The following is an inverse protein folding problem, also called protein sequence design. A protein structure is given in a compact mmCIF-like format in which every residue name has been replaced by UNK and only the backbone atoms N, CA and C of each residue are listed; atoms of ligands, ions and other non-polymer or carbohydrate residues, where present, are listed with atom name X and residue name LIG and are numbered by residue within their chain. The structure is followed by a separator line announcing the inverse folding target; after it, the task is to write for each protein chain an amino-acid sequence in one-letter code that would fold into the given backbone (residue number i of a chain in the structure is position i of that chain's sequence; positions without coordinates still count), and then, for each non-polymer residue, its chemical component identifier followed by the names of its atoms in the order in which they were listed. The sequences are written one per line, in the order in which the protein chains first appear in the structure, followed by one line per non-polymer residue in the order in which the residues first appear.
data_IF_874433468555
#
_entry.id   IF_874433468555
#
_cell.length_a   1.000
_cell.length_b   1.000
_cell.length_c   1.000
_cell.angle_alpha   90.00
_cell.angle_beta   90.00
_cell.angle_gamma   90.00
#
_symmetry.space_group_name_H-M   'P 1'
#
loop_
_entity.id
_entity.type
_entity.pdbx_description
1 polymer ?
#
# COMPACT_ATOMS: atom_id res chain seq x y z
N UNK A 1 -32.05 -36.94 -4.83
CA UNK A 1 -32.36 -35.29 -4.04
C UNK A 1 -30.94 -35.14 -4.04
N UNK A 2 -29.69 -34.77 -4.86
CA UNK A 2 -28.20 -34.15 -4.51
C UNK A 2 -28.59 -32.92 -3.64
N UNK A 3 -28.10 -32.94 -2.10
CA UNK A 3 -27.91 -31.78 -1.54
C UNK A 3 -26.40 -31.44 -2.40
N UNK A 4 -26.89 -29.52 -3.09
CA UNK A 4 -26.03 -28.72 -2.91
C UNK A 4 -25.13 -28.28 -1.96
N UNK A 5 -24.55 -28.75 -1.23
CA UNK A 5 -23.72 -28.04 -0.31
C UNK A 5 -23.12 -26.96 -0.77
N UNK A 6 -22.82 -25.51 0.72
CA UNK A 6 -22.36 -24.86 0.18
C UNK A 6 -20.81 -24.24 0.00
N UNK A 7 -21.25 -23.78 -1.55
CA UNK A 7 -19.33 -23.79 -2.21
C UNK A 7 -19.01 -22.48 -0.76
N UNK A 8 -18.36 -22.89 -0.33
CA UNK A 8 -17.11 -21.81 0.43
C UNK A 8 -16.20 -21.19 -0.27
N UNK A 9 -16.60 -19.95 -1.37
CA UNK A 9 -15.67 -19.40 -2.26
C UNK A 9 -14.40 -18.75 -1.00
N UNK A 10 -13.18 -19.21 -1.53
CA UNK A 10 -11.97 -18.43 -0.59
C UNK A 10 -11.82 -17.70 -1.02
N UNK A 11 -11.46 -15.93 -0.33
CA UNK A 11 -11.21 -15.47 -1.11
C UNK A 11 -9.55 -15.17 -1.40
N UNK A 12 -9.48 -14.74 -3.22
CA UNK A 12 -8.46 -15.15 -4.11
C UNK A 12 -7.74 -13.21 -3.88
N UNK A 13 -6.32 -13.69 -3.41
CA UNK A 13 -5.45 -12.58 -3.26
C UNK A 13 -4.83 -12.18 -4.05
N UNK A 14 -4.38 -10.76 -5.23
CA UNK A 14 -3.75 -10.72 -6.02
C UNK A 14 -2.51 -10.76 -5.59
N UNK A 15 -1.52 -11.72 -6.46
CA UNK A 15 0.08 -11.45 -6.37
C UNK A 15 0.64 -10.73 -6.47
N UNK A 16 1.55 -10.16 -5.47
CA UNK A 16 2.25 -8.56 -5.31
C UNK A 16 3.18 -8.80 -6.92
N UNK A 17 3.67 -9.89 -7.32
CA UNK A 17 4.98 -10.26 -8.63
C UNK A 17 3.70 -9.61 -9.94
N UNK A 18 2.53 -10.18 -9.80
CA UNK A 18 1.44 -10.08 -10.85
C UNK A 18 0.95 -8.10 -10.93
N UNK A 19 0.95 -7.77 -9.59
CA UNK A 19 0.57 -6.59 -9.82
C UNK A 19 1.83 -5.28 -9.99
N UNK A 20 3.14 -5.57 -9.97
CA UNK A 20 4.61 -5.29 -10.01
C UNK A 20 4.31 -5.12 -11.27
N UNK A 21 4.63 -6.36 -12.08
CA UNK A 21 4.44 -6.59 -13.72
C UNK A 21 3.49 -5.86 -14.11
N UNK A 22 2.40 -5.76 -14.28
CA UNK A 22 1.42 -4.45 -14.34
C UNK A 22 1.56 -3.14 -14.47
N UNK A 23 1.44 -2.95 -12.99
CA UNK A 23 2.06 -1.46 -12.44
C UNK A 23 3.34 -0.85 -13.52
N UNK A 24 4.50 -1.55 -13.83
CA UNK A 24 5.54 -1.15 -14.18
C UNK A 24 5.78 -0.73 -15.77
N UNK A 25 4.56 -1.29 -16.47
CA UNK A 25 4.35 -1.06 -17.88
C UNK A 25 3.33 -0.30 -18.57
N UNK A 26 2.59 0.27 -17.46
CA UNK A 26 0.97 1.41 -17.39
C UNK A 26 1.85 2.48 -18.68
N UNK A 27 3.00 3.14 -17.86
CA UNK A 27 3.37 4.00 -18.31
C UNK A 27 3.67 4.05 -19.95
N UNK A 28 4.32 3.04 -19.92
CA UNK A 28 4.84 2.57 -21.62
C UNK A 28 3.47 2.03 -22.15
N UNK A 29 2.62 1.65 -21.93
CA UNK A 29 1.48 1.35 -22.73
C UNK A 29 0.59 2.72 -23.24
N UNK A 30 0.61 3.46 -22.47
CA UNK A 30 0.39 4.87 -22.43
C UNK A 30 0.84 5.78 -23.69
N UNK A 31 2.29 5.55 -23.61
CA UNK A 31 2.92 6.38 -24.47
C UNK A 31 2.89 5.43 -26.02
N UNK A 32 2.68 4.13 -26.46
CA UNK A 32 2.50 3.33 -27.27
C UNK A 32 1.35 3.54 -27.63
N UNK A 33 0.60 4.05 -26.32
CA UNK A 33 -1.31 4.11 -27.47
C UNK A 33 -1.17 5.80 -27.97
N UNK A 34 -0.41 6.58 -27.84
CA UNK A 34 0.04 8.06 -28.29
C UNK A 34 0.70 7.66 -29.25
N UNK A 35 1.70 7.43 -29.32
CA UNK A 35 2.45 6.69 -30.53
C UNK A 35 1.93 6.16 -31.67
N UNK A 36 1.14 5.33 -31.75
CA UNK A 36 0.26 4.68 -32.37
C UNK A 36 -0.59 4.96 -33.31
N UNK A 37 -0.35 5.40 -34.45
CA UNK A 37 -1.30 6.47 -35.10
C UNK A 37 -2.87 5.54 -35.25
N UNK A 38 -3.98 6.20 -34.61
CA UNK A 38 -5.40 5.66 -35.20
C UNK A 38 -5.56 4.73 -33.90
N UNK A 39 -4.31 4.38 -32.89
CA UNK A 39 -4.89 3.57 -31.92
C UNK A 39 -6.14 3.56 -30.68
N UNK A 40 -5.87 4.65 -30.96
CA UNK A 40 -6.56 5.51 -29.23
C UNK A 40 -6.69 7.56 -30.57
N UNK A 41 -8.54 7.57 -30.44
CA UNK A 41 -8.61 8.53 -30.52
C UNK A 41 -8.60 9.87 -29.10
N UNK A 42 -8.69 9.07 -27.61
CA UNK A 42 -8.19 9.69 -26.45
C UNK A 42 -7.71 9.25 -25.71
N UNK A 43 -6.82 9.86 -24.64
CA UNK A 43 -6.56 9.46 -23.73
C UNK A 43 -6.40 10.73 -22.42
N UNK A 44 -6.63 9.53 -21.49
CA UNK A 44 -6.77 10.13 -19.77
C UNK A 44 -6.27 9.39 -18.77
N UNK A 45 -5.53 10.35 -18.11
CA UNK A 45 -5.15 9.64 -16.51
C UNK A 45 -5.84 10.59 -15.36
N UNK A 46 -6.53 9.81 -14.99
CA UNK A 46 -7.94 9.77 -13.71
C UNK A 46 -7.11 9.06 -12.44
N UNK A 47 -7.78 10.00 -11.78
CA UNK A 47 -7.46 9.77 -10.16
C UNK A 47 -8.42 9.41 -9.85
N UNK A 48 -8.47 8.45 -8.41
CA UNK A 48 -9.47 7.82 -7.45
C UNK A 48 -10.51 8.67 -7.74
N UNK A 49 -10.68 10.03 -7.47
CA UNK A 49 -11.73 10.77 -7.36
C UNK A 49 -12.58 11.40 -8.28
N UNK A 50 -12.08 11.08 -9.63
CA UNK A 50 -12.74 11.01 -10.86
C UNK A 50 -11.91 12.25 -11.36
N UNK A 51 -11.03 12.75 -10.73
CA UNK A 51 -10.67 13.97 -11.45
C UNK A 51 -9.30 13.68 -12.23
N UNK A 52 -9.86 13.97 -13.57
CA UNK A 52 -8.51 13.82 -14.65
C UNK A 52 -7.06 14.86 -14.48
N UNK A 53 -6.22 14.39 -14.41
CA UNK A 53 -5.11 14.68 -14.20
C UNK A 53 -4.24 15.10 -15.77
N UNK A 54 -5.03 14.53 -16.96
CA UNK A 54 -4.25 14.49 -18.15
C UNK A 54 -5.14 14.04 -18.78
N UNK A 55 -6.04 14.76 -19.84
CA UNK A 55 -6.56 14.28 -21.22
C UNK A 55 -5.92 15.15 -22.08
N UNK A 56 -5.96 13.99 -23.67
CA UNK A 56 -5.71 13.99 -25.10
C UNK A 56 -6.55 13.77 -25.70
N UNK A 57 -6.56 14.12 -26.95
CA UNK A 57 -7.84 13.83 -27.66
C UNK A 57 -7.29 14.24 -29.65
N UNK A 58 -7.34 13.26 -30.07
CA UNK A 58 -6.71 13.99 -31.61
C UNK A 58 -7.89 14.44 -31.96
N UNK A 59 -7.38 15.58 -33.08
CA UNK A 59 -7.80 16.61 -33.93
C UNK A 59 -9.05 16.19 -35.30
N UNK A 60 -9.14 16.72 -35.99
CA UNK A 60 -9.27 16.55 -37.50
C UNK A 60 -7.88 16.28 -38.24
N UNK A 61 -7.54 15.23 -38.86
CA UNK A 61 -6.44 15.67 -39.20
C UNK A 61 -5.71 13.99 -38.76
N UNK A 62 -6.20 13.46 -37.63
CA UNK A 62 -5.46 12.50 -36.38
C UNK A 62 -4.30 13.00 -35.69
N UNK A 63 -3.81 14.00 -35.26
CA UNK A 63 -3.16 14.71 -35.12
C UNK A 63 -3.51 15.17 -33.62
N UNK A 64 -2.50 15.19 -32.54
CA UNK A 64 -2.90 15.15 -31.07
C UNK A 64 -3.65 16.93 -31.10
N UNK A 65 -4.35 17.04 -29.81
CA UNK A 65 -4.51 18.77 -29.63
C UNK A 65 -3.60 19.49 -28.59
N UNK A 66 -2.81 18.10 -28.19
CA UNK A 66 -1.58 18.48 -27.03
C UNK A 66 -0.59 17.82 -27.26
N UNK A 67 0.64 18.30 -27.45
CA UNK A 67 1.83 16.63 -27.13
C UNK A 67 1.47 15.84 -26.27
N UNK A 68 1.81 14.73 -26.74
CA UNK A 68 1.82 13.54 -26.09
C UNK A 68 2.33 13.56 -25.33
N UNK A 69 1.82 13.41 -23.58
CA UNK A 69 2.50 13.30 -22.45
C UNK A 69 2.20 12.32 -21.58
N UNK A 70 0.97 11.27 -21.98
CA UNK A 70 -0.22 10.54 -20.97
C UNK A 70 1.44 9.43 -19.87
N UNK A 71 1.95 9.00 -20.83
CA UNK A 71 3.12 8.47 -20.10
C UNK A 71 3.53 8.97 -18.92
N UNK A 72 4.11 10.05 -19.41
CA UNK A 72 5.12 10.85 -18.34
C UNK A 72 3.71 11.28 -17.04
N UNK A 73 2.60 11.70 -17.18
CA UNK A 73 1.98 11.90 -16.35
C UNK A 73 1.70 10.67 -15.61
N UNK A 74 1.31 9.53 -16.20
CA UNK A 74 1.37 7.97 -15.45
C UNK A 74 2.54 8.06 -14.22
N UNK A 75 3.90 8.41 -14.93
CA UNK A 75 4.62 7.96 -13.49
C UNK A 75 5.08 8.69 -12.84
N UNK A 76 4.37 10.16 -13.06
CA UNK A 76 4.73 11.52 -11.68
C UNK A 76 3.73 11.02 -10.95
N UNK A 77 2.67 10.68 -11.31
CA UNK A 77 1.22 10.30 -10.31
C UNK A 77 1.34 8.79 -9.70
N UNK A 78 2.10 8.02 -10.27
CA UNK A 78 3.10 6.71 -9.44
C UNK A 78 3.75 7.19 -8.22
N UNK A 79 4.46 8.36 -8.56
CA UNK A 79 5.27 8.73 -7.81
C UNK A 79 5.26 9.66 -6.88
N UNK A 80 3.96 9.93 -7.13
CA UNK A 80 3.50 11.37 -6.38
C UNK A 80 3.18 11.48 -4.99
N UNK A 81 3.71 11.95 -3.97
CA UNK A 81 3.56 11.92 -2.69
C UNK A 81 1.75 11.76 -1.95
N UNK A 82 1.66 11.14 -0.80
CA UNK A 82 0.28 11.45 -0.72
C UNK A 82 0.10 12.30 -0.04
N UNK A 83 -1.14 13.15 -0.18
CA UNK A 83 -1.96 14.07 0.83
C UNK A 83 -1.82 13.87 2.03
N UNK A 84 -2.15 14.56 3.09
CA UNK A 84 -2.46 14.13 4.32
C UNK A 84 -3.45 13.34 4.73
N UNK A 85 -4.29 13.44 3.90
CA UNK A 85 -5.85 12.82 4.16
C UNK A 85 -5.54 11.39 3.23
N UNK A 86 -5.05 10.79 2.18
CA UNK A 86 -4.83 10.08 2.15
C UNK A 86 -4.08 9.08 2.64
N UNK A 87 -2.70 9.70 3.64
CA UNK A 87 -1.69 9.12 4.18
C UNK A 87 -2.44 8.56 5.68
N UNK A 88 -3.51 9.34 6.19
CA UNK A 88 -4.52 9.21 7.41
C UNK A 88 -5.28 7.57 6.87
N UNK A 89 -5.87 8.01 5.70
CA UNK A 89 -6.80 6.71 5.50
C UNK A 89 -6.02 5.03 5.21
N UNK A 90 -4.51 5.77 4.49
CA UNK A 90 -3.81 4.48 4.16
C UNK A 90 -3.58 3.76 5.46
N UNK A 91 -3.29 4.50 7.08
CA UNK A 91 -2.56 3.93 7.85
C UNK A 91 -3.83 3.38 9.06
N UNK A 92 -5.00 4.19 8.57
CA UNK A 92 -6.67 3.12 9.44
C UNK A 92 -6.78 2.34 8.86
N UNK A 93 -6.92 2.26 7.41
CA UNK A 93 -7.10 0.71 6.78
C UNK A 93 -5.95 -0.54 6.97
N UNK A 94 -4.57 0.16 7.60
CA UNK A 94 -3.50 -0.78 7.64
C UNK A 94 -3.90 -1.61 9.02
N UNK A 95 -4.70 -0.56 9.56
CA UNK A 95 -4.66 -0.96 11.46
C UNK A 95 -6.25 -2.16 11.55
N UNK A 96 -7.08 -1.47 10.75
CA UNK A 96 -8.15 -2.22 10.83
C UNK A 96 -8.08 -3.57 9.87
N UNK A 97 -6.87 -3.49 8.91
CA UNK A 97 -6.82 -4.72 8.09
C UNK A 97 -6.13 -6.14 9.23
N UNK A 98 -5.09 -5.48 9.70
CA UNK A 98 -4.00 -6.00 11.03
C UNK A 98 -5.08 -6.45 12.07
N UNK A 99 -6.01 -5.77 12.74
CA UNK A 99 -6.84 -6.16 13.59
C UNK A 99 -7.87 -7.33 12.79
N UNK A 100 -8.76 -7.59 11.80
CA UNK A 100 -9.37 -8.35 11.30
C UNK A 100 -8.67 -9.48 10.51
N UNK A 101 -7.37 -9.71 10.27
CA UNK A 101 -6.74 -10.39 9.30
C UNK A 101 -5.05 -10.35 9.87
N UNK A 102 -4.92 -11.28 11.45
CA UNK A 102 -3.54 -10.96 12.42
C UNK A 102 -2.59 -11.82 11.30
N UNK A 103 -3.23 -12.71 10.99
CA UNK A 103 -1.93 -13.82 9.89
C UNK A 103 -1.44 -13.38 8.91
N UNK A 104 -1.50 -12.23 8.21
CA UNK A 104 -1.09 -11.73 7.22
C UNK A 104 -0.30 -10.21 7.94
N UNK A 105 0.15 -10.35 8.98
CA UNK A 105 1.12 -9.33 9.76
C UNK A 105 2.23 -9.05 9.35
N UNK A 106 2.79 -9.91 8.57
CA UNK A 106 4.48 -9.66 7.62
C UNK A 106 4.26 -8.78 6.45
N UNK A 107 3.00 -9.26 5.79
CA UNK A 107 2.85 -8.64 4.45
C UNK A 107 2.00 -7.31 4.67
N UNK A 108 1.50 -6.66 5.75
CA UNK A 108 1.28 -6.05 6.18
C UNK A 108 2.61 -4.64 6.52
N UNK A 109 3.70 -5.56 7.01
CA UNK A 109 4.44 -4.81 7.38
C UNK A 109 4.92 -4.06 6.08
N UNK A 110 5.14 -5.46 4.72
CA UNK A 110 5.88 -5.13 3.59
C UNK A 110 5.29 -3.90 2.85
N UNK A 111 4.07 -3.91 2.76
CA UNK A 111 3.17 -2.80 2.30
C UNK A 111 3.65 -1.22 2.90
N UNK A 112 3.36 -1.21 4.14
CA UNK A 112 3.98 -0.19 4.97
C UNK A 112 5.66 0.25 4.63
N UNK A 113 5.87 -0.38 4.51
CA UNK A 113 7.99 -0.04 3.92
C UNK A 113 7.75 0.75 2.59
N UNK A 114 6.85 -0.07 1.63
CA UNK A 114 6.45 0.31 -0.21
C UNK A 114 5.90 1.59 0.46
N UNK A 115 5.42 1.98 0.95
CA UNK A 115 4.30 3.45 0.90
C UNK A 115 4.88 4.43 1.89
N UNK A 116 6.09 4.00 2.60
CA UNK A 116 6.46 5.45 3.41
C UNK A 116 7.24 6.44 2.69
N UNK A 117 8.37 5.88 1.34
CA UNK A 117 8.42 6.98 0.59
C UNK A 117 7.31 7.94 0.14
N UNK A 118 6.21 7.50 -0.12
CA UNK A 118 5.14 8.20 -0.40
C UNK A 118 4.58 9.53 0.09
N UNK A 119 4.49 9.00 1.91
CA UNK A 119 4.61 9.88 2.86
C UNK A 119 4.49 11.14 2.80
N UNK A 120 3.95 12.10 2.76
CA UNK A 120 4.79 13.71 3.10
C UNK A 120 5.44 13.29 4.73
N UNK A 121 6.35 14.14 4.47
CA UNK A 121 7.32 14.58 5.77
C UNK A 121 6.98 14.68 7.17
N UNK A 122 5.52 15.37 7.10
CA UNK A 122 5.06 15.38 8.72
C UNK A 122 3.78 13.90 9.09
N UNK A 123 4.59 13.29 8.31
CA UNK A 123 3.17 12.00 8.42
C UNK A 123 3.96 10.46 8.46
N UNK A 124 5.33 10.52 7.87
CA UNK A 124 6.09 9.63 8.16
C UNK A 124 5.71 9.29 9.71
N UNK A 125 5.38 7.96 9.97
CA UNK A 125 5.75 7.44 11.02
C UNK A 125 7.11 7.77 11.77
N UNK A 126 7.34 8.60 12.62
CA UNK A 126 8.21 8.75 13.95
C UNK A 126 9.22 7.43 14.47
N UNK A 127 10.09 7.40 13.82
CA UNK A 127 10.81 6.11 13.88
C UNK A 127 11.23 6.25 15.53
N UNK A 128 10.80 4.92 16.39
CA UNK A 128 10.92 5.30 17.41
C UNK A 128 12.61 5.20 17.52
N UNK A 129 12.79 6.00 18.28
CA UNK A 129 14.68 6.05 18.36
C UNK A 129 14.53 5.16 19.50
N UNK A 130 14.82 3.81 18.88
CA UNK A 130 15.78 2.44 20.09
C UNK A 130 16.71 2.89 19.86
N UNK A 131 17.02 3.73 21.05
CA UNK A 131 18.18 3.75 22.02
C UNK A 131 17.37 3.10 23.17
N UNK A 132 17.28 1.92 23.33
CA UNK A 132 17.25 1.36 24.20
C UNK A 132 18.88 0.36 24.23
N UNK A 133 19.63 0.76 25.25
CA UNK A 133 20.80 -0.66 24.85
C UNK A 133 20.33 -1.67 25.01
N UNK A 134 20.70 -2.80 24.29
CA UNK A 134 20.17 -4.41 24.50
C UNK A 134 20.89 -3.94 26.14
N UNK A 135 21.71 -3.81 27.27
CA UNK A 135 21.75 -4.25 28.38
C UNK A 135 20.57 -4.13 28.94
N UNK A 136 19.62 -3.55 28.88
CA UNK A 136 18.21 -2.65 29.88
C UNK A 136 17.58 -3.77 29.91
N UNK A 137 17.31 -5.45 29.55
CA UNK A 137 16.53 -6.27 30.11
C UNK A 137 16.81 -6.68 31.12
N UNK A 138 16.48 -6.66 32.28
CA UNK A 138 16.53 -7.84 33.24
C UNK A 138 16.31 -9.04 32.32
N UNK A 139 17.01 -9.89 31.96
CA UNK A 139 16.78 -11.50 31.91
C UNK A 139 16.70 -12.17 33.50
N UNK A 140 15.04 -12.45 33.57
CA UNK A 140 15.03 -13.59 34.59
C UNK A 140 16.16 -14.39 34.75
N UNK A 141 16.97 -14.10 35.76
CA UNK A 141 18.05 -15.47 35.81
C UNK A 141 17.26 -16.94 36.30
N UNK A 142 17.19 -17.89 35.67
CA UNK A 142 16.38 -19.07 36.00
C UNK A 142 17.44 -19.83 36.62
N UNK A 143 17.50 -19.66 37.97
CA UNK A 143 18.28 -20.59 39.03
C UNK A 143 18.03 -19.62 40.95
N UNK A 144 17.23 -20.86 41.79
CA UNK A 144 17.94 -20.75 43.00
C UNK A 144 15.88 -20.68 43.67
N UNK A 145 15.87 -21.83 43.84
CA UNK A 145 14.54 -22.13 44.79
C UNK A 145 15.30 -22.13 46.87
N UNK A 146 14.28 -21.08 46.47
CA UNK A 146 14.71 -20.55 48.27
C UNK A 146 12.84 -20.46 48.92
N UNK A 147 12.42 -21.49 48.96
CA UNK A 147 11.60 -21.28 50.21
C UNK A 147 11.71 -20.87 51.26
N UNK A 148 10.76 -19.64 51.80
CA UNK A 148 11.15 -19.37 52.80
C UNK A 148 9.44 -19.23 53.02
N UNK A 149 8.77 -19.83 54.25
CA UNK A 149 7.73 -19.58 54.58
C UNK A 149 6.96 -18.35 55.81
N UNK A 150 5.62 -17.98 55.50
CA UNK A 150 5.43 -17.12 56.77
C UNK A 150 5.26 -15.54 56.69
N UNK A 151 4.36 -14.50 56.79
CA UNK A 151 3.46 -14.66 57.95
C UNK A 151 2.43 -13.69 57.34
N UNK A 152 0.94 -13.58 57.50
CA UNK A 152 0.37 -12.90 58.18
C UNK A 152 -0.40 -12.05 57.06
N UNK A 153 -1.83 -11.84 56.85
CA UNK A 153 -2.82 -11.29 56.68
C UNK A 153 -3.17 -10.85 58.39
N UNK A 154 -3.31 -9.06 58.13
CA UNK A 154 -4.11 -8.33 58.55
C UNK A 154 -5.16 -7.08 58.26
N UNK A 155 -6.62 -7.27 58.72
CA UNK A 155 -7.94 -7.26 58.26
C UNK A 155 -8.11 -5.57 57.77
#
# INVERSE_FOLDING_TARGET
MRGCGPHRRHPRFTRAAAHERTFSVLADVVRAAEQEPGLVDSVAVIRRDLSAVYRNTRIAGGAWAKPPKGGEVVEAEQHRPYTPVEAARFWATLRQVNRELPQYRRKLVEIAVLARPLMSAGLRPRALAFTVPTEALPVPRRGGHCSLSSLARAA
#
